data_IF_665284696415
#
_entry.id   IF_665284696415
#
_cell.length_a   1.000
_cell.length_b   1.000
_cell.length_c   1.000
_cell.angle_alpha   90.00
_cell.angle_beta   90.00
_cell.angle_gamma   90.00
#
_symmetry.space_group_name_H-M   'P 1'
#
loop_
_entity.id
_entity.type
_entity.pdbx_description
1 polymer ?
#
# COMPACT_ATOMS: atom_id res chain seq x y z
N UNK A 1 0.69 17.37 29.61
CA UNK A 1 0.51 17.62 27.60
C UNK A 1 -0.90 16.49 28.13
N UNK A 2 -2.41 17.04 27.80
CA UNK A 2 -3.26 16.65 27.64
C UNK A 2 -3.68 15.82 26.17
N UNK A 3 -4.04 14.68 26.46
CA UNK A 3 -5.00 13.91 25.02
C UNK A 3 -5.79 14.94 24.48
N UNK A 4 -5.86 15.19 23.66
CA UNK A 4 -7.20 15.45 22.72
C UNK A 4 -7.66 14.54 22.09
N UNK A 5 -9.11 14.58 22.68
CA UNK A 5 -9.80 13.15 22.07
C UNK A 5 -10.31 13.45 20.80
N UNK A 6 -10.65 12.63 19.95
CA UNK A 6 -10.88 12.58 19.09
C UNK A 6 -11.86 13.52 18.02
N UNK A 7 -12.85 13.75 19.19
CA UNK A 7 -13.84 15.71 18.99
C UNK A 7 -13.00 16.50 18.89
N UNK A 8 -11.99 16.72 20.20
CA UNK A 8 -11.34 17.68 20.12
C UNK A 8 -10.72 18.16 19.48
N UNK A 9 -10.19 17.39 18.34
CA UNK A 9 -9.43 17.08 16.67
C UNK A 9 -10.28 17.95 15.93
N UNK A 10 -11.67 18.17 15.66
CA UNK A 10 -12.44 18.87 14.91
C UNK A 10 -12.85 19.60 14.90
N UNK A 11 -12.88 20.57 16.55
CA UNK A 11 -13.26 21.39 17.32
C UNK A 11 -12.63 22.25 16.39
N UNK A 12 -10.98 22.23 16.50
CA UNK A 12 -10.55 23.45 16.10
C UNK A 12 -10.50 24.35 14.64
N UNK A 13 -11.28 22.78 13.50
CA UNK A 13 -11.38 23.58 12.09
C UNK A 13 -12.39 24.81 12.34
N UNK A 14 -13.28 25.35 13.68
CA UNK A 14 -13.94 26.76 13.69
C UNK A 14 -12.98 28.28 13.30
N UNK A 15 -12.03 28.18 13.41
CA UNK A 15 -11.38 29.46 13.36
C UNK A 15 -10.93 30.22 12.38
N UNK A 16 -11.56 29.67 10.93
CA UNK A 16 -10.81 29.83 9.40
C UNK A 16 -11.82 29.96 8.83
N UNK A 17 -11.91 31.46 7.93
CA UNK A 17 -13.18 31.24 7.08
C UNK A 17 -12.59 30.13 6.05
N UNK A 18 -13.39 29.30 5.69
CA UNK A 18 -13.53 27.98 4.47
C UNK A 18 -13.72 28.76 3.40
N UNK A 19 -12.37 28.18 2.50
CA UNK A 19 -12.87 28.48 1.13
C UNK A 19 -14.17 27.54 -0.06
N UNK A 20 -15.24 28.24 -0.46
CA UNK A 20 -16.20 27.63 -0.97
C UNK A 20 -15.44 26.46 -2.35
N UNK A 21 -16.15 25.33 -2.26
CA UNK A 21 -16.06 24.27 -3.24
C UNK A 21 -16.30 22.65 -2.98
N UNK A 22 -16.65 22.18 -2.99
CA UNK A 22 -16.40 20.68 -2.74
C UNK A 22 -15.34 20.02 -3.08
N UNK A 23 -14.79 18.77 -1.90
CA UNK A 23 -13.54 18.09 -2.04
C UNK A 23 -14.14 16.84 -1.68
N UNK A 24 -13.10 15.63 -2.54
CA UNK A 24 -12.58 14.57 -2.22
C UNK A 24 -11.53 14.35 -1.38
N UNK A 25 -11.96 13.38 -0.47
CA UNK A 25 -10.56 12.65 0.14
C UNK A 25 -10.34 11.49 -0.33
N UNK A 26 -9.09 11.16 -0.16
CA UNK A 26 -8.14 9.81 -0.62
C UNK A 26 -7.56 9.29 0.48
N UNK A 27 -7.13 8.24 0.94
CA UNK A 27 -6.93 7.96 2.02
C UNK A 27 -6.14 6.20 1.85
N UNK A 28 -4.89 6.42 2.17
CA UNK A 28 -3.94 5.21 1.51
C UNK A 28 -3.49 4.74 2.87
N UNK A 29 -4.03 3.83 3.64
CA UNK A 29 -3.16 3.45 5.16
C UNK A 29 -2.57 2.32 4.90
N UNK A 30 -1.60 2.08 5.02
CA UNK A 30 -0.21 1.23 5.54
C UNK A 30 -0.01 0.32 6.14
N UNK A 31 1.12 -0.13 6.26
CA UNK A 31 1.68 -0.84 7.11
C UNK A 31 3.21 0.08 7.88
N UNK A 32 3.60 0.97 7.14
CA UNK A 32 4.37 2.02 7.22
C UNK A 32 3.82 3.16 7.62
N UNK A 33 3.13 4.01 6.62
CA UNK A 33 2.76 5.40 6.45
C UNK A 33 0.85 5.21 6.67
N UNK A 34 0.18 6.11 6.65
CA UNK A 34 -0.84 6.69 6.22
C UNK A 34 -0.43 7.86 5.55
N UNK A 35 -1.28 7.91 4.22
CA UNK A 35 -1.30 9.13 3.36
C UNK A 35 -2.76 9.79 3.13
N UNK A 36 -3.04 10.92 3.41
CA UNK A 36 -4.60 11.81 2.64
C UNK A 36 -4.17 12.85 2.03
N UNK A 37 -5.22 12.54 0.96
CA UNK A 37 -4.45 13.78 -0.21
C UNK A 37 -6.24 14.13 -0.09
N UNK A 38 -6.22 15.59 -0.34
CA UNK A 38 -7.67 16.54 -0.87
C UNK A 38 -7.73 16.92 -2.30
N UNK A 39 -8.45 16.57 -2.87
CA UNK A 39 -8.36 17.29 -4.36
C UNK A 39 -9.84 17.77 -4.14
N UNK A 40 -10.14 18.65 -5.78
CA UNK A 40 -11.52 19.34 -5.65
C UNK A 40 -12.26 18.14 -6.11
N UNK A 41 -13.93 18.58 -5.70
CA UNK A 41 -14.93 17.89 -6.63
C UNK A 41 -15.25 18.09 -8.21
N UNK A 42 -14.75 19.49 -8.58
CA UNK A 42 -15.14 20.01 -9.73
C UNK A 42 -14.04 19.80 -11.09
N UNK A 43 -14.95 19.17 -11.89
CA UNK A 43 -13.65 19.19 -13.01
C UNK A 43 -13.71 20.60 -13.99
N UNK A 44 -12.58 19.97 -15.55
CA UNK A 44 -12.03 19.48 -15.47
C UNK A 44 -10.64 19.28 -14.52
N UNK A 45 -10.35 18.37 -14.22
CA UNK A 45 -8.62 18.22 -13.43
C UNK A 45 -7.55 18.43 -15.00
N UNK A 46 -7.20 19.61 -14.64
CA UNK A 46 -5.41 19.81 -14.65
C UNK A 46 -4.86 19.05 -14.86
N UNK A 47 -4.00 18.83 -16.02
CA UNK A 47 -2.54 17.71 -15.90
C UNK A 47 -1.41 18.97 -15.45
N UNK A 48 -0.94 17.93 -14.19
CA UNK A 48 -0.96 17.31 -13.39
C UNK A 48 -2.37 17.23 -12.43
N UNK A 49 -2.62 16.31 -11.39
CA UNK A 49 -3.99 16.44 -11.14
C UNK A 49 -4.08 17.43 -10.00
N UNK A 50 -5.34 18.24 -9.74
CA UNK A 50 -4.89 19.48 -8.78
C UNK A 50 -4.87 18.63 -7.67
N UNK A 51 -4.10 18.68 -6.28
CA UNK A 51 -3.75 18.24 -5.27
C UNK A 51 -3.97 19.63 -4.17
N UNK A 52 -5.35 19.72 -3.41
CA UNK A 52 -5.23 20.75 -2.62
C UNK A 52 -4.49 20.52 -1.10
N UNK A 53 -4.19 19.44 -0.49
CA UNK A 53 -3.22 19.27 0.35
C UNK A 53 -2.81 17.51 0.40
N UNK A 54 -1.94 17.54 1.26
CA UNK A 54 -1.20 16.24 1.37
C UNK A 54 -0.62 16.17 2.65
N UNK A 55 -0.80 15.03 3.35
CA UNK A 55 -0.66 14.32 4.65
C UNK A 55 -0.47 13.29 5.12
N UNK A 56 0.61 13.16 5.43
CA UNK A 56 1.59 12.17 6.14
C UNK A 56 1.41 11.89 7.75
N UNK A 57 0.81 10.53 8.14
CA UNK A 57 0.56 9.76 9.77
C UNK A 57 1.91 8.71 9.66
N UNK A 58 1.84 7.99 10.90
CA UNK A 58 2.35 7.04 10.93
C UNK A 58 1.37 5.55 10.51
N UNK A 59 1.76 4.34 11.09
CA UNK A 59 1.35 3.17 10.70
C UNK A 59 -0.33 3.13 10.97
N UNK A 60 -1.39 2.75 9.93
CA UNK A 60 -2.88 2.66 10.87
C UNK A 60 -3.44 1.10 10.33
N UNK A 61 -2.43 0.17 10.01
CA UNK A 61 -2.40 -1.11 9.73
C UNK A 61 -2.87 -1.96 11.49
N UNK A 62 -3.99 -2.28 11.62
CA UNK A 62 -4.48 -2.38 13.01
C UNK A 62 -3.91 -3.75 13.30
N UNK A 63 -3.38 -4.91 12.17
CA UNK A 63 -2.97 -5.50 13.08
C UNK A 63 -1.44 -5.98 13.47
N UNK A 64 -0.66 -4.46 12.84
CA UNK A 64 0.82 -4.22 13.70
C UNK A 64 0.80 -3.22 14.82
N UNK A 65 -0.93 -2.17 14.72
CA UNK A 65 -0.42 -1.27 15.96
C UNK A 65 -1.81 -1.21 16.70
N UNK A 66 -2.44 -2.13 16.57
CA UNK A 66 -3.67 -2.13 17.36
C UNK A 66 -4.90 -1.00 16.72
N UNK A 67 -6.29 -1.53 16.94
CA UNK A 67 -7.16 -0.88 16.70
C UNK A 67 -7.38 0.68 16.90
N UNK A 68 -6.92 0.93 18.34
CA UNK A 68 -7.35 2.61 18.54
C UNK A 68 -6.48 3.61 18.01
N UNK A 69 -5.02 2.88 18.08
CA UNK A 69 -4.10 3.56 17.52
C UNK A 69 -4.39 3.85 15.89
N UNK A 70 -4.77 3.28 15.00
CA UNK A 70 -5.13 3.76 13.94
C UNK A 70 -6.20 4.11 13.48
N UNK A 71 -6.96 3.76 14.32
CA UNK A 71 -8.24 5.20 13.88
C UNK A 71 -7.75 6.55 14.43
N UNK A 72 -7.01 6.49 15.46
CA UNK A 72 -6.32 7.75 15.83
C UNK A 72 -5.15 8.58 15.25
N UNK A 73 -4.59 7.52 14.64
CA UNK A 73 -3.65 7.52 13.18
C UNK A 73 -4.98 8.15 11.75
N UNK A 74 -6.21 7.54 11.08
CA UNK A 74 -6.87 8.07 10.44
C UNK A 74 -7.64 9.45 10.72
N UNK A 75 -7.96 9.70 11.72
CA UNK A 75 -8.77 11.13 12.37
C UNK A 75 -7.31 12.09 11.97
N UNK A 76 -6.57 12.19 12.57
CA UNK A 76 -5.31 12.82 12.87
C UNK A 76 -5.17 13.45 11.25
N UNK A 77 -5.01 12.68 9.97
CA UNK A 77 -4.60 12.26 8.80
C UNK A 77 -5.59 13.31 8.47
N UNK A 78 -6.49 12.75 8.04
CA UNK A 78 -7.87 13.48 7.21
C UNK A 78 -8.20 14.57 8.01
N UNK A 79 -7.74 14.84 9.28
CA UNK A 79 -8.54 16.12 9.58
C UNK A 79 -7.35 17.34 9.48
N UNK A 80 -6.28 17.09 9.48
CA UNK A 80 -5.01 17.81 9.18
C UNK A 80 -4.89 18.25 7.29
N UNK A 81 -5.57 17.48 6.76
CA UNK A 81 -5.85 17.51 5.19
C UNK A 81 -6.83 18.30 5.00
N UNK A 82 -7.73 18.62 5.63
CA UNK A 82 -8.93 19.37 5.66
C UNK A 82 -8.55 20.76 6.03
N UNK A 83 -7.41 20.51 7.05
CA UNK A 83 -7.06 21.89 7.47
C UNK A 83 -6.04 22.88 6.79
N UNK A 84 -5.14 22.07 6.19
CA UNK A 84 -4.57 22.31 4.97
C UNK A 84 -4.85 22.54 3.69
N UNK A 85 -5.88 21.93 3.08
CA UNK A 85 -6.65 22.75 2.46
C UNK A 85 -7.61 23.94 2.95
N UNK A 86 -7.88 24.56 4.00
CA UNK A 86 -8.99 24.77 4.25
C UNK A 86 -10.26 25.23 4.23
N UNK A 87 -10.80 23.58 3.99
CA UNK A 87 -12.08 23.02 4.26
C UNK A 87 -12.69 22.52 5.05
N UNK A 88 -14.06 22.66 5.68
CA UNK A 88 -14.58 21.93 6.75
C UNK A 88 -15.06 20.52 6.06
N UNK A 89 -15.37 19.61 7.10
CA UNK A 89 -16.36 18.41 6.93
C UNK A 89 -17.52 18.62 5.69
N UNK A 90 -18.22 19.75 6.66
CA UNK A 90 -19.16 19.84 4.94
C UNK A 90 -18.93 19.87 3.81
N UNK A 91 -17.43 20.36 3.63
CA UNK A 91 -17.33 20.92 2.02
C UNK A 91 -16.94 19.13 1.12
N UNK A 92 -16.93 18.12 2.06
CA UNK A 92 -16.37 16.79 1.93
C UNK A 92 -17.60 16.67 0.73
N UNK A 93 -17.89 15.71 -0.37
CA UNK A 93 -18.71 15.04 -0.86
C UNK A 93 -18.36 13.42 -0.79
N UNK A 94 -16.99 13.28 -0.95
CA UNK A 94 -16.78 11.39 -0.84
C UNK A 94 -15.59 11.22 -0.32
N UNK A 95 -15.48 10.11 0.77
CA UNK A 95 -13.93 9.56 0.92
C UNK A 95 -13.58 8.01 0.78
N UNK A 96 -13.00 8.06 0.33
CA UNK A 96 -12.66 6.84 -0.40
C UNK A 96 -11.16 6.24 1.18
N UNK A 97 -10.98 5.30 1.75
CA UNK A 97 -10.66 5.36 2.72
C UNK A 97 -9.92 3.54 2.33
N UNK A 98 -8.93 3.50 1.78
CA UNK A 98 -7.90 2.52 1.01
C UNK A 98 -7.17 1.77 2.34
N UNK A 99 -7.54 0.80 3.34
CA UNK A 99 -6.64 0.75 4.29
C UNK A 99 -6.01 -1.00 4.28
N UNK A 100 -4.87 -1.23 4.68
CA UNK A 100 -4.13 -2.77 4.66
C UNK A 100 -4.72 -3.21 5.90
N UNK A 101 -5.22 -4.09 5.47
CA UNK A 101 -6.15 -5.33 6.72
C UNK A 101 -7.50 -5.39 6.37
N UNK A 102 -8.30 -4.37 5.73
CA UNK A 102 -9.58 -4.76 5.49
C UNK A 102 -9.24 -5.80 4.22
N UNK A 103 -10.43 -7.10 4.69
CA UNK A 103 -9.95 -8.01 3.67
C UNK A 103 -11.34 -8.65 3.63
N UNK A 104 -12.26 -8.51 4.63
CA UNK A 104 -13.40 -8.99 4.40
C UNK A 104 -15.09 -7.81 4.80
N UNK A 105 -16.19 -7.81 3.98
CA UNK A 105 -16.80 -7.44 4.47
C UNK A 105 -17.17 -6.77 5.94
N UNK A 106 -16.93 -7.76 6.70
CA UNK A 106 -17.21 -7.28 8.29
C UNK A 106 -16.57 -6.08 8.54
N UNK A 107 -15.08 -5.76 7.87
CA UNK A 107 -13.87 -5.47 8.10
C UNK A 107 -14.52 -3.40 7.71
N UNK A 108 -14.71 -3.96 6.16
CA UNK A 108 -14.91 -3.01 5.68
C UNK A 108 -16.64 -1.80 6.69
N UNK A 109 -17.45 -3.08 6.28
CA UNK A 109 -18.54 -2.17 7.41
C UNK A 109 -18.14 -1.60 8.54
N UNK A 110 -17.22 -1.85 9.37
CA UNK A 110 -16.80 -1.66 10.41
C UNK A 110 -16.62 -0.67 10.43
N UNK A 111 -15.37 0.02 9.60
CA UNK A 111 -14.59 1.23 8.89
C UNK A 111 -15.87 2.30 8.17
N UNK A 112 -16.56 1.74 7.75
CA UNK A 112 -17.61 2.21 7.52
C UNK A 112 -18.41 2.98 8.18
N UNK A 113 -18.87 2.40 9.53
CA UNK A 113 -19.67 2.66 10.63
C UNK A 113 -18.67 3.60 11.79
N UNK A 114 -17.49 3.61 11.58
CA UNK A 114 -17.06 4.81 12.17
C UNK A 114 -16.61 5.95 11.33
N UNK A 115 -16.50 5.90 10.07
CA UNK A 115 -16.91 6.95 9.36
C UNK A 115 -17.80 7.85 9.32
N UNK A 116 -18.96 6.90 9.47
CA UNK A 116 -20.14 7.86 9.48
C UNK A 116 -20.35 8.86 10.99
N UNK A 117 -19.40 8.61 11.89
CA UNK A 117 -19.27 8.83 12.99
C UNK A 117 -18.72 10.43 13.00
N UNK A 118 -17.84 10.67 12.20
CA UNK A 118 -16.96 11.52 11.82
C UNK A 118 -17.54 12.11 10.85
N UNK A 119 -18.18 11.96 9.38
CA UNK A 119 -18.35 12.60 8.66
C UNK A 119 -19.57 12.57 8.10
N UNK A 120 -21.11 14.11 8.03
CA UNK A 120 -21.75 14.51 7.65
C UNK A 120 -22.80 13.64 7.16
N UNK A 121 -24.06 13.11 7.21
CA UNK A 121 -24.78 12.07 5.99
C UNK A 121 -24.93 12.46 4.83
N UNK A 122 -24.73 13.43 4.29
CA UNK A 122 -24.12 13.76 3.06
C UNK A 122 -23.00 13.26 2.31
N UNK A 123 -22.30 12.67 2.51
CA UNK A 123 -20.64 12.64 2.60
C UNK A 123 -21.28 11.21 2.18
N UNK A 124 -20.55 10.66 0.82
CA UNK A 124 -20.47 9.16 0.27
C UNK A 124 -19.58 8.65 1.04
N UNK A 125 -19.06 7.50 1.02
CA UNK A 125 -17.83 6.68 2.33
C UNK A 125 -17.64 5.53 1.28
N UNK A 126 -16.06 5.49 0.76
CA UNK A 126 -16.18 4.19 0.62
C UNK A 126 -14.28 3.47 1.19
N UNK A 127 -15.10 2.08 1.67
CA UNK A 127 -14.08 1.38 2.64
C UNK A 127 -13.52 0.39 1.44
N UNK A 128 -12.00 0.39 1.29
CA UNK A 128 -11.37 -0.65 0.36
C UNK A 128 -10.58 -1.28 0.66
N UNK A 129 -9.58 -2.23 0.15
CA UNK A 129 -8.34 -2.82 -0.02
C UNK A 129 -7.47 -2.20 -0.14
N UNK A 130 -6.19 -1.33 0.26
CA UNK A 130 -5.18 -0.82 0.31
C UNK A 130 -4.70 -1.15 -1.23
N UNK A 131 -4.76 -2.32 -1.98
CA UNK A 131 -4.38 -2.88 -3.07
C UNK A 131 -5.67 -1.97 -4.31
N UNK A 132 -6.28 -1.65 -3.71
CA UNK A 132 -7.75 -1.34 -4.69
C UNK A 132 -7.06 0.05 -5.29
N UNK A 133 -6.89 0.71 -3.71
CA UNK A 133 -6.13 2.13 -4.37
C UNK A 133 -5.16 2.39 -5.33
N UNK A 134 -3.94 1.23 -4.69
CA UNK A 134 -3.08 1.14 -5.41
C UNK A 134 -2.79 1.02 -6.90
N UNK A 135 -3.99 0.29 -7.23
CA UNK A 135 -4.06 -0.14 -8.85
C UNK A 135 -4.64 1.05 -9.57
N UNK A 136 -6.03 1.87 -8.33
CA UNK A 136 -6.34 2.81 -9.03
C UNK A 136 -5.43 4.45 -9.36
N UNK A 137 -4.22 3.79 -8.36
CA UNK A 137 -3.31 4.80 -9.52
C UNK A 137 -2.29 4.91 -10.22
N UNK A 138 -2.05 3.63 -10.46
CA UNK A 138 -1.47 3.14 -11.73
C UNK A 138 -2.15 3.26 -13.21
N UNK A 139 -3.30 3.58 -12.99
CA UNK A 139 -5.04 3.14 -14.39
C UNK A 139 -5.85 4.44 -13.89
N UNK A 140 -5.29 5.50 -13.34
CA UNK A 140 -5.79 6.83 -13.12
C UNK A 140 -8.02 6.86 -12.69
N UNK A 141 -7.59 5.78 -11.69
CA UNK A 141 -9.10 5.71 -10.97
C UNK A 141 -9.88 4.60 -12.18
N UNK A 142 -9.14 3.83 -12.71
CA UNK A 142 -10.47 2.68 -13.76
C UNK A 142 -9.96 1.45 -13.05
N UNK A 143 -10.39 0.35 -12.70
CA UNK A 143 -10.22 -0.91 -11.89
C UNK A 143 -10.20 -2.14 -12.95
N UNK A 144 -9.13 -2.39 -13.30
CA UNK A 144 -8.97 -3.07 -14.87
C UNK A 144 -7.10 -3.30 -14.86
N UNK A 145 -6.87 -4.83 -14.96
CA UNK A 145 -5.56 -4.80 -14.62
C UNK A 145 -5.33 -6.03 -13.41
N UNK A 146 -3.87 -5.90 -13.09
CA UNK A 146 -3.08 -6.50 -11.69
C UNK A 146 -2.78 -6.05 -11.36
N UNK A 147 -2.94 -5.25 -9.75
CA UNK A 147 -1.74 -4.97 -9.09
C UNK A 147 -0.84 -5.95 -8.39
N UNK A 148 0.25 -5.38 -7.89
CA UNK A 148 1.39 -6.27 -7.38
C UNK A 148 1.80 -5.18 -5.91
N UNK A 149 1.40 -5.26 -5.04
CA UNK A 149 1.92 -4.70 -4.13
C UNK A 149 3.56 -5.45 -3.57
N UNK A 150 4.61 -4.92 -3.15
CA UNK A 150 5.58 -5.22 -2.23
C UNK A 150 6.52 -4.34 -1.41
N UNK A 151 5.79 -4.73 -0.79
CA UNK A 151 6.92 -3.27 0.79
C UNK A 151 7.18 -4.40 1.83
N UNK A 152 6.88 -3.97 2.89
CA UNK A 152 6.41 -4.37 4.52
C UNK A 152 5.96 -6.06 4.29
N UNK A 153 4.95 -5.85 3.49
CA UNK A 153 3.97 -7.25 3.06
C UNK A 153 4.20 -7.32 1.71
N UNK A 154 2.89 -8.47 0.94
CA UNK A 154 2.92 -8.15 -0.30
C UNK A 154 1.79 -8.84 -0.66
N UNK A 155 1.20 -8.24 -2.04
CA UNK A 155 -0.36 -8.49 -2.27
C UNK A 155 -0.17 -8.71 -3.92
N UNK A 156 -0.77 -9.49 -4.77
CA UNK A 156 -1.40 -9.48 -5.92
C UNK A 156 -2.77 -9.50 -6.24
N UNK A 157 -3.13 -8.28 -6.62
CA UNK A 157 -4.47 -8.27 -7.21
C UNK A 157 -4.92 -7.56 -7.99
N UNK A 158 -6.50 -8.17 -8.32
CA UNK A 158 -6.79 -7.25 -9.74
C UNK A 158 -8.62 -7.81 -10.11
N UNK A 159 -8.40 -7.02 -11.25
CA UNK A 159 -10.17 -6.77 -11.36
C UNK A 159 -10.00 -6.66 -13.20
N UNK A 160 -10.96 -7.23 -13.27
CA UNK A 160 -11.37 -7.21 -14.87
C UNK A 160 -12.79 -6.06 -15.13
N UNK A 161 -12.74 -5.71 -16.43
CA UNK A 161 -13.68 -4.62 -16.46
C UNK A 161 -15.05 -5.08 -16.54
N UNK A 162 -15.60 -5.73 -16.26
CA UNK A 162 -16.86 -6.67 -15.58
C UNK A 162 -17.06 -6.68 -14.21
N UNK A 163 -15.91 -6.34 -13.63
CA UNK A 163 -16.12 -6.34 -12.22
C UNK A 163 -15.63 -7.18 -11.44
N UNK A 164 -15.33 -8.75 -11.80
CA UNK A 164 -14.52 -9.84 -11.43
C UNK A 164 -13.40 -9.64 -10.71
N UNK A 165 -12.76 -9.90 -9.50
CA UNK A 165 -11.70 -9.85 -8.74
C UNK A 165 -10.87 -11.13 -8.75
N UNK A 166 -9.80 -10.88 -8.27
CA UNK A 166 -8.80 -12.23 -7.45
C UNK A 166 -7.65 -11.47 -6.87
N UNK A 167 -7.65 -11.98 -5.91
CA UNK A 167 -6.26 -11.90 -4.70
C UNK A 167 -5.37 -13.13 -4.58
N UNK A 168 -3.96 -12.72 -4.74
CA UNK A 168 -2.87 -13.76 -4.12
C UNK A 168 -2.10 -12.84 -3.38
N UNK A 169 -1.49 -13.92 -2.23
CA UNK A 169 -0.30 -13.59 -1.12
C UNK A 169 -1.17 -12.80 -0.38
N UNK A 170 -0.46 -11.41 0.21
CA UNK A 170 -1.46 -10.88 0.86
C UNK A 170 -2.05 -11.55 2.75
N UNK A 171 -1.67 -12.64 2.75
CA UNK A 171 -2.01 -13.00 4.05
C UNK A 171 -0.93 -13.17 4.90
N UNK A 172 -0.54 -12.31 4.91
CA UNK A 172 0.49 -11.67 6.45
C UNK A 172 1.95 -12.38 6.34
N UNK A 173 3.10 -12.19 7.08
CA UNK A 173 4.14 -13.14 7.54
C UNK A 173 4.23 -14.62 8.07
N UNK A 174 3.04 -14.63 8.79
CA UNK A 174 3.30 -16.14 8.93
C UNK A 174 2.41 -17.25 7.83
N UNK A 175 1.87 -16.70 6.77
CA UNK A 175 1.14 -17.54 5.78
C UNK A 175 1.50 -17.48 4.71
N UNK A 176 2.57 -16.77 4.42
CA UNK A 176 3.50 -16.44 3.23
C UNK A 176 3.91 -15.53 2.17
N UNK A 177 3.74 -14.79 2.56
CA UNK A 177 3.93 -12.89 2.37
C UNK A 177 5.92 -12.98 1.63
N UNK A 178 6.40 -14.12 1.50
CA UNK A 178 7.71 -14.24 1.53
C UNK A 178 8.67 -13.82 0.14
N UNK A 179 7.76 -12.90 -0.61
CA UNK A 179 8.47 -11.77 -1.64
C UNK A 179 8.24 -10.63 -0.82
N UNK A 180 7.96 -10.29 0.26
CA UNK A 180 8.01 -8.91 0.90
C UNK A 180 9.49 -8.75 1.33
N UNK A 181 9.45 -6.96 1.88
CA UNK A 181 10.55 -7.36 2.96
C UNK A 181 10.54 -7.94 4.16
N UNK A 182 9.51 -7.81 4.56
CA UNK A 182 9.54 -8.89 5.82
C UNK A 182 10.05 -9.97 5.64
N UNK A 183 9.26 -10.85 4.61
CA UNK A 183 9.41 -12.10 4.13
C UNK A 183 11.03 -12.35 3.67
N UNK A 184 11.79 -11.56 2.92
CA UNK A 184 13.20 -12.00 2.44
C UNK A 184 14.35 -11.31 3.43
N UNK A 185 13.98 -10.36 4.64
CA UNK A 185 14.50 -10.47 5.88
C UNK A 185 14.53 -11.19 6.87
N UNK A 186 13.23 -11.76 6.89
CA UNK A 186 13.20 -12.63 7.84
C UNK A 186 13.73 -14.20 7.45
N UNK A 187 13.68 -14.54 5.96
CA UNK A 187 14.68 -15.47 5.65
C UNK A 187 16.17 -15.17 5.61
N UNK A 188 16.52 -14.05 5.64
CA UNK A 188 18.10 -13.59 5.66
C UNK A 188 18.26 -13.96 7.08
N UNK A 189 17.78 -13.60 8.32
CA UNK A 189 17.69 -13.53 9.50
C UNK A 189 18.01 -14.92 9.80
N UNK A 190 16.76 -15.82 9.44
CA UNK A 190 16.56 -17.63 9.26
C UNK A 190 18.28 -17.68 9.12
N UNK A 191 18.93 -16.85 7.69
CA UNK A 191 20.02 -18.03 6.94
C UNK A 191 21.35 -17.43 8.06
N UNK A 192 21.09 -16.62 9.42
CA UNK A 192 22.10 -15.89 10.15
C UNK A 192 22.35 -17.05 11.11
N UNK A 193 21.15 -17.12 11.66
CA UNK A 193 21.31 -18.40 12.68
C UNK A 193 21.75 -19.56 12.43
N UNK A 194 21.15 -19.84 11.25
CA UNK A 194 21.31 -21.40 10.33
C UNK A 194 23.05 -21.28 10.33
N UNK A 195 23.65 -20.08 9.83
CA UNK A 195 25.28 -20.19 9.84
C UNK A 195 25.88 -20.36 10.90
N UNK A 196 25.27 -19.47 11.84
CA UNK A 196 26.00 -19.84 13.41
C UNK A 196 25.60 -20.92 14.09
N UNK A 197 24.55 -22.01 13.83
CA UNK A 197 24.32 -23.40 14.51
C UNK A 197 25.01 -24.59 13.41
N UNK A 198 25.70 -24.03 12.78
CA UNK A 198 26.61 -25.08 11.43
C UNK A 198 25.38 -25.51 10.93
N UNK A 199 24.61 -25.06 10.68
CA UNK A 199 23.25 -25.89 9.52
C UNK A 199 23.29 -25.16 8.11
N UNK A 200 24.32 -24.25 7.70
CA UNK A 200 24.29 -23.24 6.94
C UNK A 200 25.67 -22.92 6.33
N UNK A 201 25.96 -22.59 5.29
CA UNK A 201 27.08 -21.72 4.88
C UNK A 201 27.59 -20.31 5.56
N UNK A 202 28.42 -20.07 6.20
CA UNK A 202 28.90 -18.72 6.45
C UNK A 202 29.22 -18.28 5.65
N UNK A 203 28.53 -16.78 5.87
CA UNK A 203 28.98 -15.92 4.18
C UNK A 203 28.63 -14.32 4.82
N UNK A 204 29.07 -13.30 3.72
CA UNK A 204 29.10 -11.79 4.19
C UNK A 204 27.78 -11.48 4.69
N UNK A 205 26.86 -11.51 4.30
CA UNK A 205 25.61 -12.00 4.66
C UNK A 205 25.16 -11.45 6.71
N UNK A 206 25.93 -12.42 7.29
CA UNK A 206 26.23 -12.49 8.66
C UNK A 206 26.65 -11.30 8.92
N UNK A 207 27.85 -10.99 8.68
CA UNK A 207 28.84 -9.54 9.14
C UNK A 207 28.00 -8.69 8.92
N UNK A 208 27.13 -8.20 7.51
CA UNK A 208 26.61 -7.10 7.30
C UNK A 208 25.63 -6.91 8.03
N UNK A 209 24.34 -8.07 8.93
CA UNK A 209 23.50 -7.66 9.33
C UNK A 209 23.89 -7.40 10.54
N UNK A 210 24.94 -8.04 11.08
CA UNK A 210 25.65 -7.63 12.42
C UNK A 210 25.86 -6.49 12.50
N UNK A 211 26.52 -5.58 11.58
CA UNK A 211 27.01 -4.61 11.97
C UNK A 211 25.82 -3.49 11.41
N UNK A 212 25.23 -3.66 10.75
CA UNK A 212 23.41 -2.58 10.60
C UNK A 212 22.86 -2.66 11.83
N UNK A 213 22.88 -3.79 12.33
CA UNK A 213 22.02 -4.02 14.24
C UNK A 213 22.73 -3.73 14.99
N UNK A 214 24.27 -3.25 15.07
CA UNK A 214 24.59 -3.33 15.90
C UNK A 214 25.20 -4.24 17.00
N UNK A 215 24.95 -5.37 16.34
CA UNK A 215 25.28 -6.51 17.29
C UNK A 215 26.29 -7.32 17.29
N UNK A 216 26.55 -7.82 18.29
CA UNK A 216 28.76 -8.05 18.19
C UNK A 216 28.47 -10.09 18.21
N UNK A 217 27.10 -10.30 18.17
CA UNK A 217 27.04 -11.60 17.72
C UNK A 217 25.79 -12.34 17.59
N UNK A 218 25.60 -13.09 16.07
CA UNK A 218 24.22 -14.34 16.09
C UNK A 218 23.60 -14.12 17.38
N UNK A 219 23.96 -14.64 18.12
CA UNK A 219 22.92 -15.01 19.38
C UNK A 219 22.04 -14.00 19.98
N UNK A 220 22.79 -12.38 19.56
CA UNK A 220 22.12 -11.58 20.18
C UNK A 220 20.58 -11.20 19.46
N UNK A 221 20.78 -11.68 17.83
CA UNK A 221 19.17 -11.30 17.40
C UNK A 221 18.51 -12.04 17.93
N UNK A 222 18.00 -13.26 18.94
CA UNK A 222 17.04 -13.62 19.04
C UNK A 222 16.30 -12.70 20.32
N UNK A 223 17.09 -11.89 21.14
CA UNK A 223 16.72 -10.63 22.29
C UNK A 223 16.24 -9.95 21.02
N UNK A 224 17.16 -9.08 20.04
CA UNK A 224 17.19 -8.19 19.23
C UNK A 224 15.35 -8.34 18.53
N UNK A 225 15.24 -9.68 18.29
CA UNK A 225 13.71 -9.90 17.40
C UNK A 225 12.41 -10.00 18.21
N UNK A 226 12.71 -9.96 19.67
CA UNK A 226 11.96 -10.36 20.44
C UNK A 226 11.22 -9.05 21.41
N UNK A 227 12.46 -8.22 21.21
CA UNK A 227 12.24 -6.54 21.85
C UNK A 227 11.11 -5.80 21.35
N UNK A 228 10.87 -6.07 19.80
CA UNK A 228 10.01 -5.25 19.03
C UNK A 228 9.59 -6.09 17.78
N UNK A 229 8.36 -6.24 17.83
CA UNK A 229 7.80 -7.50 16.89
C UNK A 229 7.44 -6.89 15.72
N UNK A 230 7.50 -5.32 15.57
CA UNK A 230 7.41 -4.30 14.05
C UNK A 230 7.44 -5.22 12.62
N UNK A 231 6.90 -5.58 12.04
CA UNK A 231 7.13 -5.76 10.87
C UNK A 231 8.20 -5.17 9.51
N UNK A 232 7.99 -3.82 9.91
CA UNK A 232 8.88 -3.06 9.69
C UNK A 232 9.98 -2.74 10.16
N UNK A 233 10.22 -2.89 11.04
CA UNK A 233 11.51 -3.21 11.65
C UNK A 233 12.30 -4.50 11.05
N UNK A 234 11.99 -5.72 10.47
CA UNK A 234 12.39 -6.49 9.96
C UNK A 234 12.86 -6.56 8.81
N UNK A 235 11.61 -5.64 8.17
CA UNK A 235 11.76 -5.18 6.51
C UNK A 235 12.58 -4.56 6.07
N UNK A 236 13.46 -3.44 7.14
CA UNK A 236 14.12 -2.37 7.05
C UNK A 236 15.73 -2.91 7.01
N UNK A 237 15.88 -4.43 6.58
CA UNK A 237 17.11 -5.21 6.79
C UNK A 237 16.84 -5.35 5.41
N UNK A 238 16.39 -5.24 4.47
CA UNK A 238 16.35 -5.61 2.88
C UNK A 238 17.08 -5.32 2.15
N UNK A 239 17.66 -3.58 2.24
CA UNK A 239 18.46 -3.11 1.58
C UNK A 239 19.84 -3.90 2.21
N UNK A 240 20.24 -4.63 3.26
CA UNK A 240 21.41 -4.87 3.30
C UNK A 240 21.56 -6.24 2.99
N UNK A 241 20.56 -6.90 2.71
CA UNK A 241 20.15 -8.42 2.25
C UNK A 241 20.45 -8.00 0.47
N UNK A 242 20.13 -6.73 -0.13
CA UNK A 242 20.13 -6.29 -1.23
C UNK A 242 21.84 -6.47 -2.03
N UNK A 243 22.88 -5.70 -0.96
CA UNK A 243 23.94 -5.48 -0.84
C UNK A 243 24.63 -6.73 -0.81
N UNK A 244 24.40 -7.37 -0.18
CA UNK A 244 24.97 -8.68 0.15
C UNK A 244 25.40 -9.62 -0.85
N UNK A 245 23.95 -9.70 -2.18
CA UNK A 245 23.43 -10.01 -2.84
C UNK A 245 24.38 -9.63 -4.10
N UNK A 246 24.76 -8.43 -4.33
CA UNK A 246 25.39 -7.68 -4.87
C UNK A 246 26.69 -7.38 -4.58
N UNK A 247 27.19 -8.13 -3.35
CA UNK A 247 28.21 -8.51 -3.22
C UNK A 247 29.06 -10.00 -3.54
N UNK A 248 28.30 -10.30 -3.97
CA UNK A 248 28.37 -12.17 -4.73
C UNK A 248 28.09 -12.59 -3.72
N UNK A 249 27.50 -12.83 -2.61
CA UNK A 249 27.02 -13.18 -1.09
C UNK A 249 25.66 -14.86 -1.76
N UNK A 250 26.07 -15.62 -1.99
CA UNK A 250 25.09 -16.83 -2.62
C UNK A 250 23.92 -17.24 -1.93
N UNK A 251 24.19 -17.18 -0.16
CA UNK A 251 22.80 -17.71 0.12
C UNK A 251 21.76 -16.03 0.15
N UNK A 252 22.59 -14.78 -0.28
CA UNK A 252 21.62 -13.61 0.03
C UNK A 252 21.01 -13.53 -1.66
N UNK A 253 21.73 -14.02 -2.89
CA UNK A 253 21.25 -14.05 -4.22
C UNK A 253 20.02 -15.39 -4.28
N UNK A 254 20.17 -15.90 -3.59
CA UNK A 254 19.34 -17.52 -2.98
C UNK A 254 17.62 -17.04 -3.04
N UNK A 255 18.37 -15.95 -1.58
CA UNK A 255 16.54 -15.70 -1.28
C UNK A 255 15.80 -14.51 -1.92
N UNK A 256 16.96 -13.69 -2.38
CA UNK A 256 16.42 -12.86 -3.60
C UNK A 256 15.33 -13.64 -5.15
N UNK A 257 15.98 -14.58 -5.28
CA UNK A 257 15.77 -15.35 -6.21
C UNK A 257 14.59 -15.78 -6.40
N UNK A 258 14.36 -16.77 -4.88
CA UNK A 258 13.00 -17.18 -4.28
C UNK A 258 11.90 -16.26 -4.09
N UNK A 259 12.47 -15.03 -4.04
CA UNK A 259 11.20 -14.13 -3.26
C UNK A 259 10.42 -13.36 -4.75
N UNK A 260 11.69 -13.14 -6.01
CA UNK A 260 10.96 -13.05 -7.22
C UNK A 260 10.04 -14.04 -7.62
N UNK A 261 10.21 -15.41 -7.40
CA UNK A 261 9.76 -16.59 -7.75
C UNK A 261 7.89 -16.39 -7.42
N UNK A 262 8.01 -16.14 -5.55
CA UNK A 262 6.88 -16.14 -4.58
C UNK A 262 6.03 -14.88 -5.86
N UNK A 263 6.41 -13.30 -5.89
CA UNK A 263 5.91 -12.24 -6.56
C UNK A 263 5.49 -12.32 -7.60
N UNK A 264 6.33 -13.29 -8.63
CA UNK A 264 5.73 -13.65 -9.95
C UNK A 264 4.90 -14.60 -9.80
N UNK A 265 4.60 -15.63 -9.20
CA UNK A 265 3.50 -17.00 -8.89
C UNK A 265 2.48 -16.31 -7.86
N UNK A 266 2.42 -15.01 -7.48
CA UNK A 266 1.03 -14.34 -7.28
C UNK A 266 0.63 -13.67 -8.44
N UNK A 267 1.33 -13.01 -9.15
CA UNK A 267 0.68 -11.97 -10.10
C UNK A 267 0.27 -13.30 -10.84
N UNK A 268 0.52 -14.60 -11.49
CA UNK A 268 0.15 -15.58 -12.35
C UNK A 268 -1.19 -15.81 -11.73
N UNK A 269 -1.22 -16.11 -10.53
CA UNK A 269 -2.09 -16.92 -10.19
C UNK A 269 -3.72 -15.73 -10.15
N UNK A 270 -3.17 -14.64 -9.89
CA UNK A 270 -4.59 -13.52 -10.08
C UNK A 270 -4.74 -13.86 -11.70
N UNK A 271 -3.78 -13.05 -12.75
CA UNK A 271 -3.77 -13.51 -13.95
C UNK A 271 -4.73 -14.53 -14.37
N UNK A 272 -4.89 -15.70 -14.41
CA UNK A 272 -5.35 -16.82 -14.35
C UNK A 272 -6.92 -17.05 -14.08
N UNK A 273 -7.24 -16.87 -13.06
CA UNK A 273 -8.29 -16.63 -12.44
C UNK A 273 -9.10 -15.58 -12.76
N UNK A 274 -8.39 -14.79 -13.39
CA UNK A 274 -9.39 -13.63 -14.29
C UNK A 274 -9.42 -13.83 -15.39
N UNK A 275 -8.48 -14.31 -16.22
CA UNK A 275 -8.23 -14.55 -17.54
C UNK A 275 -7.61 -13.42 -18.22
N UNK A 276 -6.94 -12.26 -17.33
CA UNK A 276 -6.68 -11.30 -18.18
C UNK A 276 -5.97 -11.35 -18.96
N UNK A 277 -5.12 -12.24 -19.70
CA UNK A 277 -3.84 -12.08 -20.34
C UNK A 277 -4.57 -12.95 -21.68
N UNK A 278 -5.67 -13.46 -22.02
CA UNK A 278 -6.47 -14.59 -22.51
C UNK A 278 -5.82 -15.77 -22.39
N UNK A 279 -6.18 -16.80 -23.19
CA UNK A 279 -5.73 -18.13 -24.02
C UNK A 279 -4.26 -18.00 -24.38
N UNK A 280 -3.56 -17.00 -24.74
CA UNK A 280 -2.59 -17.36 -25.34
C UNK A 280 -1.58 -16.07 -24.55
N UNK A 281 -2.11 -15.36 -23.52
CA UNK A 281 -1.22 -14.41 -22.55
C UNK A 281 -0.97 -13.60 -23.30
N UNK A 282 -1.24 -13.27 -24.63
CA UNK A 282 -1.11 -11.77 -25.32
C UNK A 282 -2.31 -10.46 -25.48
N UNK A 283 -3.61 -10.90 -24.70
CA UNK A 283 -4.57 -9.82 -24.44
C UNK A 283 -3.46 -8.22 -23.31
N UNK A 284 -3.66 -7.13 -23.78
CA UNK A 284 -3.35 -6.48 -22.86
C UNK A 284 -3.78 -6.26 -21.98
N UNK A 285 -3.59 -6.13 -20.14
CA UNK A 285 -3.64 -5.73 -19.33
C UNK A 285 -2.24 -5.23 -18.68
N UNK A 286 -2.61 -3.89 -17.90
CA UNK A 286 -2.17 -3.37 -16.98
C UNK A 286 -1.39 -3.83 -15.88
N UNK A 287 -0.44 -3.89 -15.61
CA UNK A 287 0.75 -4.75 -14.49
C UNK A 287 1.29 -3.53 -13.62
N UNK A 288 0.12 -3.24 -12.52
CA UNK A 288 0.78 -2.05 -11.99
C UNK A 288 1.39 -2.43 -10.53
N UNK A 289 2.79 -1.94 -10.63
CA UNK A 289 4.12 -2.24 -9.40
C UNK A 289 4.27 -1.11 -8.35
N UNK A 290 3.90 -1.27 -6.88
CA UNK A 290 4.18 -0.46 -6.20
C UNK A 290 4.68 -1.03 -4.64
N UNK A 291 5.00 0.15 -3.93
CA UNK A 291 6.16 -0.25 -2.64
C UNK A 291 7.56 -0.70 -3.35
N UNK A 292 8.48 -0.62 -2.00
CA UNK A 292 9.97 -0.40 -2.14
C UNK A 292 10.92 -1.76 -2.24
N UNK A 293 9.73 -2.48 -2.66
CA UNK A 293 10.70 -3.77 -3.10
C UNK A 293 10.89 -3.78 -4.63
N UNK A 294 9.70 -2.86 -5.39
CA UNK A 294 9.83 -3.16 -6.52
C UNK A 294 10.07 -2.24 -7.18
N UNK A 295 11.01 -0.95 -6.18
CA UNK A 295 12.00 0.13 -6.88
C UNK A 295 13.39 -0.20 -7.48
N UNK A 296 13.70 0.46 -8.20
CA UNK A 296 15.24 -0.21 -8.96
C UNK A 296 16.16 -0.10 -7.81
N UNK A 297 17.09 -0.60 -8.03
CA UNK A 297 18.21 -0.91 -6.99
C UNK A 297 19.27 -1.06 -8.72
N UNK A 298 20.53 -0.92 -7.73
CA UNK A 298 21.59 -0.57 -8.55
C UNK A 298 22.00 -1.67 -9.83
N UNK A 299 22.20 -2.52 -8.87
CA UNK A 299 22.84 -3.87 -9.45
C UNK A 299 21.74 -5.10 -9.39
N UNK A 300 20.95 -5.29 -8.15
CA UNK A 300 19.75 -6.59 -8.38
C UNK A 300 18.52 -5.52 -8.21
N UNK A 301 17.61 -5.54 -9.59
CA UNK A 301 16.38 -5.14 -9.12
C UNK A 301 15.32 -5.97 -9.33
N UNK A 302 14.43 -6.45 -8.26
CA UNK A 302 13.98 -7.57 -8.13
C UNK A 302 12.33 -6.94 -8.81
N UNK A 303 12.54 -5.74 -9.01
CA UNK A 303 10.84 -5.44 -9.78
C UNK A 303 11.34 -5.83 -10.82
N UNK A 304 12.33 -5.60 -11.91
CA UNK A 304 12.35 -6.09 -13.29
C UNK A 304 12.67 -7.52 -13.61
N UNK A 305 13.70 -8.10 -12.26
CA UNK A 305 13.30 -9.57 -12.57
C UNK A 305 11.55 -10.63 -12.64
N UNK A 306 11.16 -9.37 -11.45
CA UNK A 306 9.12 -10.01 -11.67
C UNK A 306 8.70 -9.93 -12.94
N UNK A 307 9.12 -8.69 -13.19
CA UNK A 307 8.62 -8.17 -14.44
C UNK A 307 8.66 -9.05 -16.05
N UNK A 308 10.43 -9.33 -15.67
CA UNK A 308 10.90 -10.58 -17.14
C UNK A 308 9.77 -11.91 -16.75
N UNK A 309 9.90 -12.66 -15.43
CA UNK A 309 9.12 -13.98 -15.37
C UNK A 309 7.62 -13.85 -15.37
N UNK A 310 7.05 -12.73 -15.39
CA UNK A 310 5.78 -12.41 -16.04
C UNK A 310 5.06 -12.47 -17.31
N UNK A 311 5.92 -11.47 -17.69
CA UNK A 311 6.00 -11.18 -19.55
C UNK A 311 6.61 -12.47 -19.94
N UNK A 312 7.21 -13.16 -19.83
CA UNK A 312 7.86 -14.22 -20.53
C UNK A 312 6.11 -15.26 -20.50
N UNK A 313 5.86 -15.02 -19.76
CA UNK A 313 3.83 -15.95 -19.70
C UNK A 313 3.01 -15.17 -20.15
N UNK A 314 3.19 -14.08 -19.70
CA UNK A 314 2.17 -13.39 -20.08
C UNK A 314 2.13 -11.72 -21.40
N UNK A 315 2.66 -11.89 -22.32
CA UNK A 315 3.51 -10.72 -23.35
C UNK A 315 2.44 -9.99 -23.02
N UNK A 316 1.17 -10.05 -22.65
CA UNK A 316 0.27 -9.11 -22.49
C UNK A 316 0.39 -7.82 -22.08
N UNK A 317 1.16 -8.75 -20.58
CA UNK A 317 1.40 -7.43 -19.46
C UNK A 317 2.10 -6.30 -19.94
N UNK A 318 1.67 -5.25 -19.59
CA UNK A 318 2.29 -4.01 -19.38
C UNK A 318 2.69 -3.30 -18.30
N UNK A 319 4.02 -2.92 -17.39
CA UNK A 319 4.45 -2.62 -15.82
C UNK A 319 3.95 -1.51 -15.95
N UNK A 320 3.39 -0.86 -15.52
CA UNK A 320 3.11 0.87 -14.71
C UNK A 320 3.78 0.65 -13.40
N UNK A 321 4.62 1.33 -13.15
CA UNK A 321 5.13 2.66 -12.06
C UNK A 321 4.23 3.71 -12.03
N UNK A 322 3.13 3.67 -10.93
CA UNK A 322 2.19 5.04 -10.55
C UNK A 322 3.09 6.30 -10.52
N UNK A 323 2.45 7.18 -11.58
CA UNK A 323 3.38 8.80 -11.46
C UNK A 323 2.76 9.37 -10.04
N UNK A 324 1.60 8.68 -9.43
CA UNK A 324 0.58 9.04 -8.08
C UNK A 324 0.69 8.40 -7.42
N UNK A 325 0.47 9.04 -6.38
CA UNK A 325 0.32 7.84 -4.97
C UNK A 325 -1.28 7.29 -5.00
N UNK A 326 -1.13 6.55 -4.29
CA UNK A 326 -2.10 5.34 -4.07
C UNK A 326 -3.14 6.32 -3.10
N UNK A 327 -2.85 6.93 -2.76
CA UNK A 327 -4.05 8.07 -2.02
C UNK A 327 -4.67 8.46 -2.96
N UNK A 328 -3.75 9.20 -3.91
CA UNK A 328 -4.38 9.79 -5.40
C UNK A 328 -5.59 8.83 -6.09
N UNK A 329 -5.04 7.78 -6.39
CA UNK A 329 -5.85 6.60 -6.31
C UNK A 329 -7.34 6.16 -6.07
N UNK A 330 -7.31 6.41 -4.53
CA UNK A 330 -8.20 6.37 -3.85
C UNK A 330 -9.25 7.69 -3.84
N UNK A 331 -8.66 8.41 -3.83
CA UNK A 331 -9.42 9.81 -4.09
C UNK A 331 -10.34 9.73 -5.54
N UNK A 332 -9.43 9.25 -6.85
CA UNK A 332 -9.93 9.02 -7.91
C UNK A 332 -10.99 8.13 -8.07
N UNK A 333 -11.03 7.02 -7.19
CA UNK A 333 -12.26 5.79 -7.09
C UNK A 333 -13.49 6.50 -7.02
N UNK A 334 -12.94 7.58 -5.38
CA UNK A 334 -14.80 8.20 -4.56
C UNK A 334 -15.01 8.63 -5.99
N UNK A 335 -14.21 9.78 -6.85
CA UNK A 335 -14.38 10.90 -7.53
C UNK A 335 -14.83 9.91 -8.75
N UNK A 336 -14.73 9.15 -9.07
CA UNK A 336 -15.47 8.49 -10.46
C UNK A 336 -17.14 7.75 -9.97
N UNK A 337 -16.95 6.98 -8.42
CA UNK A 337 -18.26 6.74 -8.02
C UNK A 337 -19.33 7.90 -8.08
N UNK A 338 -19.22 9.25 -8.15
CA UNK A 338 -19.98 9.89 -7.36
C UNK A 338 -20.51 11.16 -8.66
N UNK A 339 -19.51 10.74 -9.99
CA UNK A 339 -19.63 11.69 -11.00
C UNK A 339 -20.60 12.20 -11.83
N UNK A 340 -21.15 10.50 -11.78
CA UNK A 340 -22.91 10.43 -12.17
C UNK A 340 -23.52 11.36 -11.43
N UNK A 341 -23.61 11.70 -10.43
CA UNK A 341 -24.36 12.22 -9.44
C UNK A 341 -24.09 13.87 -9.43
N UNK A 342 -22.79 14.24 -9.97
CA UNK A 342 -22.09 15.69 -9.59
C UNK A 342 -22.53 16.27 -11.25
N UNK A 343 -22.69 14.77 -12.59
CA UNK A 343 -23.14 16.27 -13.35
C UNK A 343 -24.49 16.58 -13.37
N UNK A 344 -25.58 15.93 -12.59
CA UNK A 344 -26.64 16.33 -12.27
C UNK A 344 -27.43 17.23 -11.63
N UNK A 345 -26.02 17.86 -10.83
CA UNK A 345 -26.64 19.33 -9.93
C UNK A 345 -26.40 20.28 -10.80
N UNK A 346 -25.48 20.32 -11.82
CA UNK A 346 -25.06 21.18 -12.61
C UNK A 346 -25.84 21.58 -13.75
N UNK A 347 -26.66 20.36 -14.17
CA UNK A 347 -28.12 20.51 -14.83
C UNK A 347 -29.09 21.30 -14.35
N UNK A 348 -29.16 21.60 -12.83
CA UNK A 348 -30.46 22.02 -12.66
C UNK A 348 -30.07 23.16 -11.64
N UNK A 349 -29.21 24.12 -12.12
CA UNK A 349 -29.10 25.59 -11.68
C UNK A 349 -28.55 26.22 -12.83
N UNK A 350 -29.49 25.67 -14.21
CA UNK A 350 -29.35 27.06 -15.48
C UNK A 350 -31.34 27.15 -15.62
#
# INVERSE_FOLDING_TARGET
>A
MQRLTGRDMWDVEECQSPRMGSVILGVDGGASNTVCVCIPAAMPFNDPLPVLSRTVAGCSNHNSVGEDRARETLERVMSQALLKARRRRSNVCAVCLAVAGVNHPVDQQRMLDWLRDIFPSHVKLFVENDAVAALASGTMGRLHGCVLIAGTGTIAYGFTSDGREARAAGAGPVLGDWGSGYGISAQALTAVVRAYDGRGPETVLTNNILDFLGLASPDELIGWTYEDQSWARIADLLPVVVESAESGDEVANKILHNSVGELASSVKAVVQRLDLGGEDGKHPFPLVMVGKVLEANKKWDIGKEVIDCVTKNYPGAYPIHPKVEPAVGAALLAWNAIASELDGDIRTVQ
#
